data_IF_217314883847
#
_entry.id   IF_217314883847
#
_cell.length_a   1.000
_cell.length_b   1.000
_cell.length_c   1.000
_cell.angle_alpha   90.00
_cell.angle_beta   90.00
_cell.angle_gamma   90.00
#
_symmetry.space_group_name_H-M   'P 1'
#
loop_
_entity.id
_entity.type
_entity.pdbx_description
1 polymer ?
#
# COMPACT_ATOMS: atom_id res chain seq x y z
N UNK A 1 12.56 10.60 3.36
CA UNK A 1 11.65 9.91 2.40
C UNK A 1 12.12 9.04 1.51
N UNK A 2 11.70 7.68 1.72
CA UNK A 2 12.17 6.91 0.79
C UNK A 2 10.91 7.09 -0.93
N UNK A 3 12.01 7.81 -1.38
CA UNK A 3 11.63 8.17 -2.69
C UNK A 3 11.19 6.59 -3.65
N UNK A 4 10.41 6.51 -4.38
CA UNK A 4 9.49 5.70 -4.77
C UNK A 4 9.77 5.74 -6.15
N UNK A 5 11.24 5.21 -6.49
CA UNK A 5 11.90 4.93 -7.80
C UNK A 5 10.84 4.44 -8.98
N UNK A 6 10.43 5.03 -10.03
CA UNK A 6 9.43 4.16 -10.60
C UNK A 6 10.21 4.38 -12.25
N UNK A 7 10.51 2.93 -12.72
CA UNK A 7 11.20 2.53 -14.02
C UNK A 7 10.48 2.79 -15.12
N UNK A 8 10.34 4.16 -15.54
CA UNK A 8 9.74 5.12 -16.95
C UNK A 8 9.85 4.01 -18.18
N UNK A 9 11.50 4.34 -18.53
CA UNK A 9 12.28 4.28 -19.93
C UNK A 9 13.60 3.71 -19.46
N UNK A 10 13.75 1.94 -20.31
CA UNK A 10 14.87 1.43 -20.27
C UNK A 10 15.42 1.55 -21.99
N UNK A 11 16.37 2.18 -22.02
CA UNK A 11 17.08 2.49 -23.29
C UNK A 11 17.88 0.71 -23.80
N UNK A 12 17.70 0.30 -24.93
CA UNK A 12 17.80 -1.27 -25.92
C UNK A 12 19.26 -1.75 -24.74
N UNK A 13 19.89 -0.89 -24.46
CA UNK A 13 21.38 -1.17 -24.02
C UNK A 13 21.61 -1.06 -22.71
N UNK A 14 20.48 -0.85 -21.95
CA UNK A 14 20.22 -0.92 -20.04
C UNK A 14 21.04 0.24 -19.83
N UNK A 15 22.09 1.33 -20.68
CA UNK A 15 22.48 1.96 -20.16
C UNK A 15 21.58 3.82 -19.38
N UNK A 16 20.44 3.90 -20.25
CA UNK A 16 19.58 4.56 -19.54
C UNK A 16 18.36 4.42 -18.88
N UNK A 17 18.41 4.82 -18.05
CA UNK A 17 17.34 4.14 -16.28
C UNK A 17 16.88 5.00 -16.02
N UNK A 18 15.13 5.40 -16.69
CA UNK A 18 14.90 6.52 -16.57
C UNK A 18 13.73 6.23 -14.67
N UNK A 19 14.82 6.38 -13.65
CA UNK A 19 14.28 6.28 -11.97
C UNK A 19 13.46 7.56 -11.46
N UNK A 20 12.30 7.28 -12.39
CA UNK A 20 11.57 8.86 -11.42
C UNK A 20 11.02 8.50 -10.44
N UNK A 21 10.81 9.42 -9.53
CA UNK A 21 9.73 9.56 -8.46
C UNK A 21 8.17 9.76 -9.10
N UNK A 22 7.13 8.76 -8.90
CA UNK A 22 5.77 9.49 -9.23
C UNK A 22 5.75 10.78 -8.20
N UNK A 23 5.66 12.06 -8.47
CA UNK A 23 4.77 12.57 -7.83
C UNK A 23 3.39 12.79 -8.16
N UNK A 24 2.15 12.67 -7.01
CA UNK A 24 0.70 13.11 -7.65
C UNK A 24 0.50 12.40 -8.89
N UNK A 25 0.51 11.13 -9.06
CA UNK A 25 0.25 9.99 -10.31
C UNK A 25 0.96 10.25 -11.74
N UNK A 26 1.30 11.44 -11.85
CA UNK A 26 2.39 11.57 -12.70
C UNK A 26 3.97 11.65 -13.01
N UNK A 27 4.85 12.07 -13.32
CA UNK A 27 6.27 12.03 -13.53
C UNK A 27 6.40 13.41 -14.23
N UNK A 28 7.55 13.91 -12.82
CA UNK A 28 7.86 15.47 -13.06
C UNK A 28 9.64 15.40 -13.01
N UNK A 29 10.38 16.14 -14.16
CA UNK A 29 11.80 16.06 -14.55
C UNK A 29 12.41 17.75 -14.40
N UNK A 30 13.10 18.02 -13.60
CA UNK A 30 14.18 18.94 -13.51
C UNK A 30 14.82 18.99 -15.08
N UNK A 31 15.72 19.83 -15.19
CA UNK A 31 16.22 20.02 -16.60
C UNK A 31 17.70 19.29 -16.81
N UNK A 32 18.25 19.06 -15.11
CA UNK A 32 19.39 18.35 -15.51
C UNK A 32 19.02 16.58 -15.56
N UNK A 33 17.81 16.56 -14.93
CA UNK A 33 17.68 14.64 -15.27
C UNK A 33 17.33 14.87 -16.52
N UNK A 34 16.27 15.44 -17.38
CA UNK A 34 16.20 15.79 -18.48
C UNK A 34 17.15 15.72 -19.60
N UNK A 35 18.47 16.67 -19.21
CA UNK A 35 19.76 16.01 -19.92
C UNK A 35 20.29 15.01 -19.71
N UNK A 36 19.96 14.42 -18.64
CA UNK A 36 20.84 12.96 -18.63
C UNK A 36 19.56 11.61 -19.73
N UNK A 37 18.44 11.53 -19.67
CA UNK A 37 17.63 11.45 -20.13
C UNK A 37 17.69 11.15 -21.45
N UNK A 38 18.19 12.11 -22.14
CA UNK A 38 18.05 12.64 -23.75
C UNK A 38 19.33 12.51 -23.82
N UNK A 39 20.63 12.51 -23.50
CA UNK A 39 21.76 12.53 -23.81
C UNK A 39 22.01 14.37 -24.43
N UNK A 40 21.87 14.82 -23.64
CA UNK A 40 21.95 16.34 -24.37
C UNK A 40 22.37 17.52 -23.29
N UNK A 41 22.93 18.62 -23.81
CA UNK A 41 23.48 19.82 -22.98
C UNK A 41 22.36 20.97 -22.58
N UNK A 42 22.49 21.37 -21.70
CA UNK A 42 21.24 21.83 -20.81
C UNK A 42 20.58 22.75 -21.90
N UNK A 43 21.69 23.79 -22.47
CA UNK A 43 21.01 24.68 -23.49
C UNK A 43 19.89 24.53 -24.45
N UNK A 44 20.55 23.59 -25.19
CA UNK A 44 19.26 22.49 -25.90
C UNK A 44 18.56 22.09 -25.41
N UNK A 45 18.00 21.39 -24.35
CA UNK A 45 17.32 20.91 -23.46
C UNK A 45 16.11 22.48 -23.28
N UNK A 46 16.57 23.49 -22.33
CA UNK A 46 16.03 24.80 -21.80
C UNK A 46 15.50 25.55 -23.75
N UNK A 47 16.06 25.75 -24.39
CA UNK A 47 15.09 25.92 -26.19
C UNK A 47 14.96 25.27 -26.15
N UNK A 48 14.27 23.91 -25.86
CA UNK A 48 13.18 23.73 -26.40
C UNK A 48 11.79 23.61 -25.64
N UNK A 49 12.28 23.22 -24.20
CA UNK A 49 11.38 23.82 -23.25
C UNK A 49 10.89 24.93 -23.65
N UNK A 50 11.45 25.93 -23.62
CA UNK A 50 11.17 27.55 -24.09
C UNK A 50 10.36 27.55 -25.30
N UNK A 51 10.22 26.46 -26.32
CA UNK A 51 9.78 26.99 -27.55
C UNK A 51 8.62 26.17 -27.44
N UNK A 52 8.37 25.34 -26.26
CA UNK A 52 7.22 24.32 -26.11
C UNK A 52 6.06 25.66 -25.77
N UNK A 53 6.40 25.82 -24.94
CA UNK A 53 5.60 27.38 -24.54
C UNK A 53 5.34 28.72 -25.11
N UNK A 54 6.71 29.13 -25.73
CA UNK A 54 6.59 29.97 -27.07
C UNK A 54 5.12 29.44 -27.80
N UNK A 55 5.57 28.25 -28.35
CA UNK A 55 4.58 28.17 -28.94
C UNK A 55 3.26 27.61 -29.45
N UNK A 56 2.81 28.04 -27.95
CA UNK A 56 1.72 27.36 -27.35
C UNK A 56 1.31 26.02 -27.37
N UNK A 57 2.39 25.26 -27.16
CA UNK A 57 1.99 23.69 -27.28
C UNK A 57 1.17 23.37 -25.69
N UNK A 58 1.86 23.95 -24.99
CA UNK A 58 1.68 23.49 -23.34
C UNK A 58 1.47 24.67 -22.65
N UNK A 59 0.03 25.31 -22.01
CA UNK A 59 -0.14 25.88 -21.33
C UNK A 59 1.23 25.78 -19.88
N UNK A 60 2.06 27.16 -19.88
CA UNK A 60 2.99 26.77 -18.09
C UNK A 60 2.73 27.17 -17.36
N UNK A 61 1.65 27.16 -16.95
CA UNK A 61 0.80 26.96 -15.11
C UNK A 61 0.80 25.58 -15.01
N UNK A 62 0.42 25.13 -15.77
CA UNK A 62 0.12 23.39 -15.44
C UNK A 62 0.82 22.37 -15.65
N UNK A 63 2.28 23.05 -16.48
CA UNK A 63 3.53 21.82 -16.69
C UNK A 63 4.58 22.46 -16.46
N UNK A 64 5.01 23.83 -15.51
CA UNK A 64 6.12 23.84 -14.90
C UNK A 64 5.77 24.72 -13.47
N UNK A 65 6.80 23.60 -12.41
CA UNK A 65 6.59 23.84 -11.29
C UNK A 65 7.67 24.70 -10.41
N UNK A 66 7.66 25.50 -10.12
CA UNK A 66 8.96 26.14 -8.88
C UNK A 66 9.03 25.27 -7.98
N UNK A 67 10.09 24.57 -7.80
CA UNK A 67 10.44 24.25 -6.00
C UNK A 67 11.63 24.41 -5.68
N UNK A 68 10.92 25.15 -4.07
CA UNK A 68 12.36 25.21 -3.19
C UNK A 68 12.65 24.55 -2.38
N UNK A 69 14.43 24.75 -2.73
CA UNK A 69 15.61 23.23 -1.73
C UNK A 69 15.38 24.35 -0.56
N UNK A 70 15.68 23.51 0.23
CA UNK A 70 16.06 24.20 1.50
C UNK A 70 17.65 24.70 1.61
N UNK A 71 17.78 26.03 1.73
CA UNK A 71 19.23 25.58 2.03
C UNK A 71 20.09 26.45 0.67
N UNK A 72 19.43 26.71 -0.53
CA UNK A 72 19.67 27.32 -2.26
C UNK A 72 18.02 27.97 -2.12
N UNK A 73 18.96 29.88 -2.59
CA UNK A 73 18.19 31.05 -2.96
C UNK A 73 17.50 30.86 -4.42
N UNK A 74 17.82 29.99 -4.65
CA UNK A 74 17.43 29.76 -6.75
C UNK A 74 16.48 28.46 -6.42
N UNK A 75 15.21 28.58 -6.63
CA UNK A 75 14.10 27.74 -7.24
C UNK A 75 14.44 26.97 -8.38
N UNK A 76 13.69 25.44 -8.49
CA UNK A 76 14.50 24.82 -9.32
C UNK A 76 13.17 23.87 -9.84
N UNK A 77 13.05 24.32 -11.74
CA UNK A 77 11.75 24.24 -11.98
C UNK A 77 12.39 23.06 -12.79
N UNK A 78 10.66 22.46 -12.04
CA UNK A 78 10.52 20.77 -12.63
C UNK A 78 9.17 20.89 -13.60
N UNK A 79 9.16 20.14 -14.59
CA UNK A 79 8.62 19.97 -16.03
C UNK A 79 7.78 18.77 -15.77
N UNK A 80 6.30 18.71 -16.06
CA UNK A 80 5.43 17.68 -16.50
C UNK A 80 5.75 16.60 -17.87
N UNK A 81 5.38 15.38 -17.50
CA UNK A 81 5.51 14.33 -18.29
C UNK A 81 5.02 14.65 -19.67
N UNK A 82 3.96 15.16 -20.10
CA UNK A 82 4.46 16.05 -21.40
C UNK A 82 4.71 17.39 -22.01
N UNK A 83 5.52 17.75 -21.33
CA UNK A 83 6.74 18.73 -21.19
C UNK A 83 8.02 17.69 -21.86
N UNK A 84 7.86 16.46 -21.19
CA UNK A 84 9.15 15.60 -21.31
C UNK A 84 8.82 15.02 -22.52
N UNK A 85 7.62 14.45 -22.87
CA UNK A 85 7.49 13.93 -24.26
C UNK A 85 7.75 14.91 -25.40
N UNK A 86 7.00 16.45 -25.12
CA UNK A 86 7.05 16.87 -26.03
C UNK A 86 8.90 17.42 -26.46
N UNK A 87 9.88 17.68 -25.56
CA UNK A 87 11.41 17.48 -25.60
C UNK A 87 12.08 16.42 -26.07
N UNK A 88 11.11 14.91 -25.78
CA UNK A 88 11.69 14.18 -26.79
C UNK A 88 11.61 13.77 -27.91
N UNK A 89 10.43 14.64 -28.29
CA UNK A 89 10.49 14.54 -29.58
C UNK A 89 10.81 15.60 -30.71
N UNK A 90 11.13 16.62 -29.66
CA UNK A 90 12.22 17.92 -30.68
C UNK A 90 13.63 17.43 -30.63
N UNK A 91 13.71 16.60 -29.47
CA UNK A 91 15.40 16.61 -29.18
C UNK A 91 15.93 15.71 -30.65
N UNK A 92 17.08 15.81 -30.98
CA UNK A 92 17.79 14.91 -32.23
C UNK A 92 19.03 14.21 -31.45
N UNK A 93 18.67 13.22 -30.69
CA UNK A 93 19.78 12.12 -30.12
C UNK A 93 19.26 10.69 -30.15
N UNK A 94 20.49 9.97 -30.01
CA UNK A 94 20.43 8.61 -30.06
C UNK A 94 19.08 7.74 -28.73
N UNK A 95 19.25 8.74 -27.68
CA UNK A 95 18.52 8.55 -26.67
C UNK A 95 16.81 9.10 -27.07
N UNK A 96 17.03 9.72 -27.59
CA UNK A 96 15.80 11.25 -28.35
C UNK A 96 14.78 9.52 -29.29
N UNK A 97 15.68 9.36 -30.06
CA UNK A 97 15.37 8.29 -31.15
C UNK A 97 14.45 6.93 -30.37
N UNK A 98 15.33 6.61 -28.92
CA UNK A 98 14.67 5.11 -28.35
C UNK A 98 13.30 5.74 -27.67
N UNK A 99 13.40 6.83 -27.34
CA UNK A 99 12.65 7.69 -26.31
C UNK A 99 11.26 7.70 -27.07
N UNK A 100 11.40 8.23 -28.45
CA UNK A 100 10.13 8.33 -29.37
C UNK A 100 9.68 7.14 -30.05
N UNK A 101 10.72 5.87 -30.10
CA UNK A 101 10.38 4.55 -30.51
C UNK A 101 9.58 3.77 -29.44
N UNK A 102 10.10 3.85 -28.30
CA UNK A 102 8.94 3.34 -26.62
C UNK A 102 8.26 4.03 -26.37
N UNK A 103 7.84 5.26 -26.74
CA UNK A 103 6.26 6.09 -26.67
C UNK A 103 5.28 5.65 -27.77
N UNK A 104 5.79 5.70 -29.31
CA UNK A 104 5.30 4.80 -29.83
C UNK A 104 4.77 3.72 -30.19
N UNK A 105 5.86 3.09 -29.92
CA UNK A 105 5.14 1.51 -29.26
C UNK A 105 3.84 1.72 -27.76
N UNK A 106 4.24 2.05 -27.08
CA UNK A 106 3.37 2.06 -26.03
C UNK A 106 1.89 2.74 -26.30
N UNK A 107 1.98 3.52 -27.11
CA UNK A 107 1.06 4.62 -27.92
C UNK A 107 -0.19 3.61 -28.98
N UNK A 108 0.66 2.99 -29.43
CA UNK A 108 0.36 1.90 -30.72
C UNK A 108 -0.07 0.35 -29.92
N UNK A 109 0.56 0.08 -28.88
CA UNK A 109 0.00 -0.72 -28.00
C UNK A 109 -1.24 -0.46 -27.36
N UNK A 110 -1.80 0.59 -27.09
CA UNK A 110 -2.70 1.24 -26.56
C UNK A 110 -4.13 1.18 -27.51
N UNK A 111 -3.67 1.59 -28.69
CA UNK A 111 -4.34 1.45 -29.42
C UNK A 111 -5.06 0.59 -30.42
N UNK A 112 -3.84 -0.21 -29.98
CA UNK A 112 -4.56 -1.61 -30.87
C UNK A 112 -5.34 -2.56 -29.75
N UNK A 113 -4.69 -2.83 -28.53
CA UNK A 113 -5.37 -3.46 -27.52
C UNK A 113 -6.03 -2.89 -27.01
N UNK A 114 -6.58 -1.82 -27.01
CA UNK A 114 -7.68 -1.12 -25.93
C UNK A 114 -6.67 -1.04 -24.25
N UNK A 115 -5.31 -1.10 -24.03
CA UNK A 115 -4.98 -1.20 -22.89
C UNK A 115 -3.30 -0.98 -23.08
N UNK A 116 -2.66 -0.39 -22.05
CA UNK A 116 -1.22 -0.86 -22.29
C UNK A 116 -0.52 -0.86 -20.57
N UNK A 117 0.48 -2.31 -20.63
CA UNK A 117 0.53 -3.27 -19.39
C UNK A 117 2.43 -2.83 -18.76
N UNK A 118 2.82 -2.37 -18.37
CA UNK A 118 3.60 -2.06 -17.36
C UNK A 118 4.20 -3.87 -16.72
N UNK A 119 4.24 -4.58 -17.85
CA UNK A 119 5.19 -6.25 -17.27
C UNK A 119 6.23 -6.02 -16.08
N UNK A 120 7.26 -5.33 -16.17
CA UNK A 120 7.93 -5.15 -15.32
C UNK A 120 7.65 -4.54 -14.01
N UNK A 121 6.96 -3.42 -13.45
CA UNK A 121 6.05 -3.37 -12.51
C UNK A 121 5.53 -4.42 -12.14
N UNK A 122 4.91 -5.01 -13.22
CA UNK A 122 3.71 -6.06 -12.45
C UNK A 122 4.14 -7.52 -12.02
N UNK A 123 5.94 -7.70 -12.12
CA UNK A 123 6.61 -8.22 -11.82
C UNK A 123 7.60 -7.31 -10.47
N UNK A 124 7.70 -6.61 -10.18
CA UNK A 124 8.37 -5.88 -9.02
C UNK A 124 7.44 -5.47 -7.82
N UNK A 125 5.93 -5.67 -8.28
CA UNK A 125 5.20 -5.41 -7.01
C UNK A 125 4.34 -6.34 -6.28
N UNK A 126 4.56 -7.84 -6.89
CA UNK A 126 4.30 -8.96 -6.61
C UNK A 126 2.56 -9.13 -6.70
N UNK A 127 2.23 -8.32 -6.57
CA UNK A 127 0.47 -8.04 -6.64
C UNK A 127 0.15 -6.90 -7.78
N UNK A 128 -0.81 -7.04 -8.87
CA UNK A 128 -2.19 -6.58 -8.78
C UNK A 128 -2.70 -7.28 -10.37
N UNK A 129 -3.19 -8.37 -9.78
CA UNK A 129 -4.42 -9.08 -10.64
C UNK A 129 -5.45 -8.17 -10.54
N UNK A 130 -5.55 -7.66 -9.32
CA UNK A 130 -6.44 -7.02 -8.98
C UNK A 130 -6.49 -5.49 -10.07
N UNK A 131 -5.20 -4.33 -10.38
CA UNK A 131 -5.11 -3.18 -11.02
C UNK A 131 -5.70 -3.90 -12.03
N UNK A 132 -4.98 -4.82 -12.97
CA UNK A 132 -5.18 -5.09 -14.24
C UNK A 132 -6.78 -5.45 -14.33
N UNK A 133 -7.78 -6.05 -13.43
CA UNK A 133 -9.29 -6.51 -13.84
C UNK A 133 -9.98 -5.16 -13.10
N UNK A 134 -9.15 -4.33 -12.47
CA UNK A 134 -10.24 -3.25 -12.14
C UNK A 134 -10.02 -1.93 -13.32
N UNK A 135 -9.19 -2.08 -14.20
CA UNK A 135 -8.32 -1.65 -15.12
C UNK A 135 -9.94 -2.33 -16.19
N UNK A 136 -9.32 -3.55 -16.60
CA UNK A 136 -10.36 -4.29 -17.67
C UNK A 136 -11.35 -4.14 -17.38
N UNK A 137 -12.64 -4.12 -16.23
CA UNK A 137 -13.73 -3.97 -15.50
C UNK A 137 -14.07 -2.64 -16.27
N UNK A 138 -13.45 -1.30 -15.76
CA UNK A 138 -13.62 0.12 -16.07
C UNK A 138 -13.65 -0.20 -17.54
N UNK A 139 -12.89 -0.86 -18.25
CA UNK A 139 -12.99 -0.33 -19.43
C UNK A 139 -14.00 -1.09 -20.03
N UNK A 140 -14.47 -2.16 -19.69
CA UNK A 140 -15.79 -2.93 -20.21
C UNK A 140 -16.81 -2.37 -19.84
N UNK A 141 -16.90 -1.34 -18.95
CA UNK A 141 -18.02 -0.96 -18.20
C UNK A 141 -17.83 0.22 -19.55
N UNK A 142 -16.75 1.19 -19.32
CA UNK A 142 -17.02 2.67 -19.95
C UNK A 142 -16.70 2.40 -21.84
N UNK A 143 -17.17 1.28 -22.28
CA UNK A 143 -17.18 1.00 -23.95
C UNK A 143 -18.58 0.46 -23.93
N UNK A 144 -19.67 0.32 -22.83
CA UNK A 144 -20.91 -0.35 -23.54
C UNK A 144 -20.44 -1.10 -23.83
N UNK A 145 -19.51 -2.21 -24.23
CA UNK A 145 -19.11 -3.58 -24.37
C UNK A 145 -19.90 -4.81 -23.91
N UNK A 146 -20.27 -4.54 -22.35
CA UNK A 146 -20.47 -5.11 -21.81
C UNK A 146 -22.14 -5.76 -21.38
N UNK A 147 -23.06 -6.65 -21.33
CA UNK A 147 -24.16 -6.72 -20.69
C UNK A 147 -24.01 -6.55 -19.54
N UNK A 148 -25.75 -6.25 -18.95
CA UNK A 148 -25.68 -6.57 -16.98
C UNK A 148 -24.84 -7.81 -16.66
N UNK A 149 -25.10 -8.92 -16.97
CA UNK A 149 -24.39 -9.74 -16.51
C UNK A 149 -23.19 -9.91 -16.57
N UNK A 150 -22.51 -9.21 -17.86
CA UNK A 150 -20.95 -9.29 -17.53
C UNK A 150 -20.22 -8.45 -16.77
N UNK A 151 -20.71 -7.33 -17.05
CA UNK A 151 -20.63 -6.55 -15.79
C UNK A 151 -20.33 -6.92 -14.01
N UNK A 152 -21.56 -8.17 -14.18
CA UNK A 152 -21.65 -9.11 -12.63
C UNK A 152 -20.63 -9.67 -12.51
N UNK A 153 -20.23 -10.48 -13.99
CA UNK A 153 -19.48 -11.34 -13.75
C UNK A 153 -17.73 -10.66 -13.68
N UNK A 154 -17.77 -9.38 -14.07
CA UNK A 154 -16.45 -8.72 -14.22
C UNK A 154 -16.29 -8.49 -12.39
N UNK A 155 -17.07 -7.65 -11.98
CA UNK A 155 -17.16 -7.73 -10.17
C UNK A 155 -16.82 -9.33 -9.50
N UNK A 156 -17.80 -10.34 -9.76
CA UNK A 156 -16.55 -11.37 -8.98
C UNK A 156 -16.08 -11.93 -8.95
N UNK A 157 -15.28 -11.21 -10.37
CA UNK A 157 -13.43 -11.56 -11.01
C UNK A 157 -12.88 -10.85 -10.36
N UNK A 158 -13.44 -9.63 -10.26
CA UNK A 158 -12.52 -8.55 -9.13
C UNK A 158 -12.44 -8.60 -7.66
N UNK A 159 -13.60 -9.26 -7.16
CA UNK A 159 -13.80 -9.56 -5.92
C UNK A 159 -13.02 -10.82 -5.55
N UNK A 160 -12.84 -11.77 -6.72
CA UNK A 160 -12.34 -12.42 -6.42
C UNK A 160 -10.56 -12.77 -6.17
N UNK A 161 -10.39 -11.56 -7.36
CA UNK A 161 -9.16 -11.44 -7.47
C UNK A 161 -7.88 -11.34 -6.30
N UNK A 162 -7.93 -10.48 -4.97
CA UNK A 162 -7.98 -10.61 -4.10
C UNK A 162 -7.88 -11.78 -3.10
N UNK A 163 -8.43 -12.77 -2.92
CA UNK A 163 -8.79 -13.56 -2.88
C UNK A 163 -8.27 -14.72 -2.99
N UNK A 164 -7.70 -14.70 -4.48
CA UNK A 164 -6.94 -15.43 -5.03
C UNK A 164 -5.45 -15.46 -4.91
N UNK A 165 -5.19 -14.06 -5.03
CA UNK A 165 -3.54 -13.31 -4.59
C UNK A 165 -3.47 -13.79 -3.41
N UNK A 166 -4.08 -13.83 -2.20
CA UNK A 166 -4.07 -14.10 -0.83
C UNK A 166 -3.79 -15.98 -0.56
N UNK A 167 -4.37 -16.23 -1.48
CA UNK A 167 -4.78 -17.99 -1.71
C UNK A 167 -2.81 -18.54 -2.15
N UNK A 168 -2.85 -17.82 -3.24
CA UNK A 168 -1.54 -18.60 -3.92
C UNK A 168 -0.55 -17.73 -3.05
N UNK A 169 -0.18 -16.26 -2.62
CA UNK A 169 0.77 -16.83 -1.05
C UNK A 169 0.43 -17.00 -0.16
N UNK A 170 -0.36 -17.82 0.27
CA UNK A 170 -0.28 -18.60 1.09
C UNK A 170 0.90 -19.69 0.95
N UNK A 171 -0.14 -20.55 -0.08
CA UNK A 171 0.22 -21.71 -0.73
C UNK A 171 2.04 -21.67 -1.17
N UNK A 172 2.56 -20.87 -1.58
CA UNK A 172 3.93 -20.16 -1.65
C UNK A 172 4.56 -19.85 -0.38
N UNK A 173 4.18 -19.65 0.31
CA UNK A 173 4.33 -18.94 1.52
C UNK A 173 5.14 -17.98 1.51
N UNK A 174 4.91 -16.86 0.14
CA UNK A 174 5.50 -15.57 0.02
C UNK A 174 4.32 -14.42 0.38
N UNK A 175 3.80 -14.43 1.23
CA UNK A 175 3.17 -13.21 2.01
C UNK A 175 4.00 -11.67 2.26
N UNK A 176 3.92 -11.06 1.27
CA UNK A 176 4.90 -9.51 1.74
C UNK A 176 4.70 -8.40 2.80
N UNK A 177 5.53 -8.27 3.36
CA UNK A 177 4.96 -7.46 4.28
C UNK A 177 4.36 -6.45 4.14
N UNK A 178 3.42 -5.78 4.66
CA UNK A 178 3.13 -4.63 4.46
C UNK A 178 3.98 -2.92 5.29
N UNK A 179 4.71 -2.52 4.55
CA UNK A 179 5.22 -1.53 4.91
C UNK A 179 4.88 -0.23 4.93
N UNK A 180 3.47 0.21 4.92
CA UNK A 180 2.27 1.63 5.54
C UNK A 180 3.06 1.54 7.10
N UNK A 181 3.75 3.07 7.13
CA UNK A 181 3.79 3.26 8.64
C UNK A 181 3.18 4.01 9.30
N UNK A 182 2.14 4.52 10.21
CA UNK A 182 1.07 4.70 10.84
C UNK A 182 1.75 5.41 12.18
N UNK A 183 2.43 6.18 12.39
CA UNK A 183 2.79 6.60 14.04
C UNK A 183 1.94 6.84 14.93
N UNK A 184 0.47 7.74 14.87
CA UNK A 184 -0.10 8.05 15.92
C UNK A 184 -1.63 6.49 16.24
N UNK A 185 -0.74 5.79 15.99
CA UNK A 185 -1.15 3.96 16.65
C UNK A 185 -1.60 4.44 18.24
N UNK A 186 -3.16 4.23 18.76
CA UNK A 186 -3.62 4.44 20.29
C UNK A 186 -3.04 3.11 20.60
N UNK A 187 -2.04 3.07 21.78
CA UNK A 187 -1.57 1.72 22.22
C UNK A 187 -2.98 1.03 22.86
N UNK A 188 -2.80 -0.53 23.74
CA UNK A 188 -3.66 -0.95 24.25
C UNK A 188 -2.95 -1.10 25.49
N UNK A 189 -3.75 -0.38 26.70
CA UNK A 189 -2.86 -0.52 27.92
C UNK A 189 -3.71 -1.75 29.01
N UNK A 190 -2.06 -2.51 29.57
CA UNK A 190 -2.06 -3.28 30.26
C UNK A 190 -3.87 -3.60 31.40
N UNK A 191 -3.92 -2.12 32.13
CA UNK A 191 -4.98 -2.05 32.80
C UNK A 191 -6.77 -1.94 32.35
N UNK A 192 -6.24 -1.38 31.04
CA UNK A 192 -7.53 -1.40 29.98
C UNK A 192 -7.77 -2.58 29.60
N UNK A 193 -6.95 -3.32 29.50
CA UNK A 193 -7.43 -4.88 28.65
C UNK A 193 -7.32 -5.94 30.01
N UNK A 194 -7.39 -5.69 30.92
CA UNK A 194 -7.44 -6.49 32.18
C UNK A 194 -9.13 -6.07 32.26
N UNK A 195 -9.56 -4.71 32.76
CA UNK A 195 -10.76 -4.66 33.23
C UNK A 195 -11.80 -5.06 32.07
N UNK A 196 -11.90 -4.81 31.06
CA UNK A 196 -12.71 -5.36 29.68
C UNK A 196 -12.82 -6.93 29.51
N UNK A 197 -11.28 -7.60 29.82
CA UNK A 197 -11.16 -9.09 29.95
C UNK A 197 -12.47 -9.50 31.43
N UNK A 198 -12.00 -8.55 32.02
CA UNK A 198 -13.32 -9.06 33.54
C UNK A 198 -14.39 -8.40 33.14
N UNK A 199 -14.70 -7.68 32.22
CA UNK A 199 -16.02 -7.25 31.74
C UNK A 199 -16.71 -8.22 30.74
N UNK A 200 -15.70 -9.33 30.23
CA UNK A 200 -16.23 -10.39 29.07
C UNK A 200 -16.00 -11.15 29.80
N UNK A 201 -15.86 -11.45 31.00
CA UNK A 201 -15.64 -12.94 31.90
C UNK A 201 -16.98 -12.46 32.54
N UNK A 202 -17.40 -11.79 33.21
CA UNK A 202 -18.56 -11.40 34.02
C UNK A 202 -19.78 -11.95 32.98
N UNK A 203 -19.71 -11.42 31.82
CA UNK A 203 -20.50 -11.55 30.35
C UNK A 203 -21.18 -13.10 30.15
N UNK A 204 -19.83 -13.65 30.26
CA UNK A 204 -19.64 -15.07 30.03
C UNK A 204 -20.16 -15.95 31.12
N UNK A 205 -19.48 -15.77 32.43
CA UNK A 205 -19.70 -16.81 33.11
C UNK A 205 -21.62 -16.25 33.75
N UNK A 206 -22.37 -14.88 33.33
CA UNK A 206 -23.81 -15.52 33.57
C UNK A 206 -24.65 -15.87 31.96
N UNK A 207 -24.01 -16.06 31.33
CA UNK A 207 -24.33 -16.89 30.21
C UNK A 207 -24.02 -18.58 30.07
N UNK A 208 -23.54 -18.90 31.39
CA UNK A 208 -22.82 -20.21 31.13
C UNK A 208 -21.76 -20.85 30.53
N UNK A 209 -21.18 -19.83 29.58
CA UNK A 209 -20.37 -19.89 28.85
C UNK A 209 -18.67 -20.17 29.54
N UNK A 210 -18.84 -19.24 30.97
CA UNK A 210 -17.38 -19.66 30.91
C UNK A 210 -17.25 -20.15 32.58
N UNK A 211 -16.11 -20.02 33.11
CA UNK A 211 -15.52 -20.96 34.60
C UNK A 211 -15.15 -19.36 34.96
N UNK A 212 -14.44 -19.54 36.37
CA UNK A 212 -13.87 -18.35 37.28
C UNK A 212 -12.24 -18.39 36.43
N UNK A 213 -11.73 -19.04 36.34
CA UNK A 213 -10.47 -19.34 35.63
C UNK A 213 -10.75 -18.73 34.24
N UNK A 214 -11.62 -18.49 33.54
CA UNK A 214 -11.43 -17.76 32.20
C UNK A 214 -10.70 -16.09 32.33
N UNK A 215 -10.14 -15.82 31.80
CA UNK A 215 -9.69 -14.38 31.68
C UNK A 215 -8.79 -14.32 32.64
N UNK A 216 -8.20 -15.53 33.49
CA UNK A 216 -7.11 -15.27 34.47
C UNK A 216 -5.84 -15.20 34.15
N UNK A 217 -5.07 -14.30 34.56
CA UNK A 217 -3.58 -14.04 34.06
C UNK A 217 -2.71 -14.93 34.39
N UNK A 218 -2.10 -15.10 33.93
CA UNK A 218 -0.93 -16.79 34.39
C UNK A 218 0.70 -15.29 33.59
N UNK A 219 1.48 -15.35 35.44
CA UNK A 219 2.41 -14.60 34.87
C UNK A 219 2.45 -13.12 34.14
N UNK A 220 3.62 -12.90 33.40
CA UNK A 220 3.57 -11.81 32.98
C UNK A 220 3.02 -11.87 31.05
N UNK A 221 2.87 -12.86 30.92
CA UNK A 221 2.64 -13.04 29.56
C UNK A 221 1.78 -11.84 28.74
N UNK A 222 0.60 -12.01 29.39
CA UNK A 222 -0.13 -10.71 28.93
C UNK A 222 0.49 -9.24 28.54
N UNK A 223 0.89 -8.98 30.08
CA UNK A 223 1.88 -7.50 29.75
C UNK A 223 2.98 -7.61 28.73
N UNK A 224 3.63 -8.70 28.60
CA UNK A 224 4.40 -8.62 27.25
C UNK A 224 3.79 -8.49 26.14
N UNK A 225 2.75 -9.38 25.70
CA UNK A 225 2.14 -9.34 24.40
C UNK A 225 1.74 -8.36 23.95
N UNK A 226 0.98 -7.43 25.12
CA UNK A 226 0.85 -5.57 24.77
C UNK A 226 2.07 -5.22 24.52
N UNK A 227 3.49 -5.18 25.42
CA UNK A 227 4.39 -4.31 25.47
C UNK A 227 4.95 -4.50 24.36
N UNK A 228 4.94 -6.01 23.65
CA UNK A 228 6.09 -6.06 22.47
C UNK A 228 5.27 -5.47 21.17
N UNK A 229 4.14 -5.71 21.62
CA UNK A 229 3.63 -4.54 19.91
C UNK A 229 3.56 -3.48 19.79
N UNK A 230 4.12 -2.73 20.66
CA UNK A 230 4.38 -1.21 21.16
C UNK A 230 5.95 -0.98 20.91
N UNK A 231 6.93 -1.81 21.08
CA UNK A 231 8.40 -2.13 20.55
C UNK A 231 8.56 -1.38 19.19
N UNK A 232 10.12 -0.42 19.48
CA UNK A 232 10.58 0.10 18.53
C UNK A 232 12.17 0.15 18.52
N UNK A 233 12.97 0.95 18.06
CA UNK A 233 14.28 1.51 17.63
C UNK A 233 14.39 2.60 17.63
N UNK A 234 14.54 3.35 18.13
CA UNK A 234 14.79 5.19 17.77
C UNK A 234 13.21 5.75 17.55
N UNK A 235 13.04 6.13 16.15
CA UNK A 235 11.80 6.55 15.72
C UNK A 235 11.33 5.62 14.94
N UNK A 236 11.77 4.33 15.01
CA UNK A 236 11.37 3.42 14.12
C UNK A 236 10.85 2.37 15.12
N UNK A 237 9.31 1.78 14.71
CA UNK A 237 8.92 0.88 15.11
C UNK A 237 8.68 -0.64 14.31
N UNK A 238 8.80 -1.50 15.47
CA UNK A 238 9.48 -2.81 14.49
C UNK A 238 7.61 -3.34 14.64
N UNK A 239 6.80 -3.06 14.69
CA UNK A 239 5.61 -2.94 14.23
C UNK A 239 4.48 -1.78 13.93
N UNK A 240 4.93 -1.64 12.55
CA UNK A 240 4.81 -0.08 12.16
C UNK A 240 3.29 0.74 11.67
N UNK A 241 2.35 -0.54 11.73
CA UNK A 241 0.84 -0.20 11.07
C UNK A 241 0.07 -1.09 12.71
N UNK A 242 -1.30 -0.80 12.21
CA UNK A 242 -2.55 -1.26 13.15
C UNK A 242 -2.39 -3.17 12.35
N UNK A 243 -2.29 -3.30 11.83
CA UNK A 243 -2.53 -4.53 10.91
C UNK A 243 -1.40 -5.63 11.44
N UNK A 244 0.29 -4.83 11.65
CA UNK A 244 1.22 -5.61 11.88
C UNK A 244 0.79 -5.82 13.85
N UNK A 245 0.49 -4.55 14.29
CA UNK A 245 0.77 -4.48 15.43
C UNK A 245 -1.12 -5.40 16.39
N UNK A 246 -1.97 -5.84 15.44
CA UNK A 246 -3.13 -6.56 15.48
C UNK A 246 -2.93 -7.98 15.22
N UNK A 247 -2.26 -8.29 14.43
CA UNK A 247 -1.80 -9.47 13.84
C UNK A 247 -0.94 -10.06 14.78
N UNK A 248 -0.23 -9.51 15.33
CA UNK A 248 0.81 -10.13 16.63
C UNK A 248 -0.18 -10.38 17.75
N UNK A 249 -0.84 -9.20 18.17
CA UNK A 249 -1.21 -9.54 19.69
C UNK A 249 -2.14 -10.31 19.26
N UNK A 250 -2.65 -10.50 18.58
CA UNK A 250 -3.51 -11.88 18.11
C UNK A 250 -3.07 -13.48 18.28
N UNK A 251 -2.20 -13.21 17.39
CA UNK A 251 -0.97 -14.32 17.30
C UNK A 251 -0.14 -14.55 19.20
N UNK A 252 0.56 -13.71 19.31
CA UNK A 252 0.98 -14.25 20.74
C UNK A 252 -0.30 -13.92 22.11
N UNK A 253 -1.46 -13.62 22.21
CA UNK A 253 -2.36 -14.00 22.90
C UNK A 253 -2.76 -15.57 22.98
N UNK A 254 -2.60 -15.74 21.58
CA UNK A 254 -2.74 -17.24 21.66
C UNK A 254 -2.18 -18.30 21.69
N UNK A 255 -1.01 -17.75 21.01
CA UNK A 255 0.15 -19.05 20.97
C UNK A 255 0.92 -19.32 22.65
N UNK A 256 1.00 -17.99 23.10
CA UNK A 256 2.09 -17.92 24.33
C UNK A 256 0.95 -18.57 25.70
N UNK A 257 -0.52 -18.26 25.53
CA UNK A 257 -1.48 -18.89 26.55
C UNK A 257 -0.88 -18.05 27.84
N UNK A 258 -1.59 -16.67 27.61
CA UNK A 258 -1.05 -15.91 29.13
C UNK A 258 -2.06 -15.89 29.83
N UNK A 259 -3.30 -16.58 30.29
CA UNK A 259 -4.45 -16.36 30.65
C UNK A 259 -4.74 -18.03 30.95
N UNK A 260 -4.92 -18.28 32.20
CA UNK A 260 -5.13 -20.05 32.75
C UNK A 260 -6.28 -20.13 31.75
N UNK A 261 -7.44 -19.82 31.19
CA UNK A 261 -8.66 -20.09 30.52
C UNK A 261 -8.98 -18.77 29.57
N UNK A 262 -9.17 -19.28 27.98
CA UNK A 262 -9.75 -18.59 27.29
C UNK A 262 -9.25 -17.80 26.21
N UNK A 263 -7.82 -17.67 26.27
CA UNK A 263 -6.91 -17.34 25.25
C UNK A 263 -7.36 -17.61 23.99
N UNK A 264 -7.84 -18.30 23.63
CA UNK A 264 -8.61 -17.76 22.06
C UNK A 264 -9.61 -16.55 21.63
N UNK A 265 -10.69 -16.57 23.15
CA UNK A 265 -11.64 -16.02 22.88
C UNK A 265 -10.97 -14.47 23.59
N UNK A 266 -10.20 -14.03 24.62
CA UNK A 266 -9.96 -13.23 24.89
C UNK A 266 -9.04 -12.27 23.97
N UNK A 267 -7.71 -13.60 22.83
CA UNK A 267 -6.96 -12.78 22.10
C UNK A 267 -7.97 -12.17 20.44
N UNK A 268 -8.90 -12.97 20.18
CA UNK A 268 -9.72 -12.55 19.07
C UNK A 268 -10.86 -10.96 19.78
N UNK A 269 -10.94 -11.09 21.23
CA UNK A 269 -11.46 -9.80 21.86
C UNK A 269 -10.45 -8.77 21.97
N UNK A 270 -9.56 -8.99 22.19
CA UNK A 270 -8.41 -7.68 22.15
C UNK A 270 -7.69 -7.24 20.94
N UNK A 271 -8.07 -8.43 20.18
CA UNK A 271 -8.00 -8.11 18.32
C UNK A 271 -8.77 -6.93 18.14
N UNK A 272 -9.65 -7.31 18.06
CA UNK A 272 -11.04 -6.59 17.81
C UNK A 272 -11.12 -5.18 18.22
N UNK A 273 -11.08 -5.33 19.55
CA UNK A 273 -11.10 -3.96 20.39
C UNK A 273 -9.48 -3.17 19.88
N UNK A 274 -8.23 -3.58 19.73
CA UNK A 274 -7.42 -2.61 19.37
C UNK A 274 -7.53 -2.31 17.90
N UNK A 275 -8.34 -3.13 16.99
CA UNK A 275 -8.18 -2.57 15.80
C UNK A 275 -9.56 -1.26 15.64
N UNK A 276 -10.58 -1.67 16.66
CA UNK A 276 -11.92 -0.67 16.82
C UNK A 276 -11.18 1.10 17.71
N UNK A 277 -9.92 0.43 18.22
CA UNK A 277 -9.47 2.02 19.21
C UNK A 277 -8.69 2.80 18.04
N UNK A 278 -8.29 1.84 17.23
CA UNK A 278 -7.47 2.69 15.73
C UNK A 278 -8.14 2.56 14.61
N UNK A 279 -9.53 2.68 14.61
CA UNK A 279 -10.79 2.21 13.31
C UNK A 279 -9.90 4.04 12.45
N UNK A 280 -9.94 4.73 12.80
CA UNK A 280 -9.66 6.37 11.98
C UNK A 280 -8.48 5.71 11.25
N UNK A 281 -7.32 4.95 11.45
CA UNK A 281 -6.54 4.41 10.54
C UNK A 281 -6.49 2.99 9.82
N UNK A 282 -8.02 2.69 9.66
CA UNK A 282 -8.55 1.54 9.26
C UNK A 282 -9.21 1.93 7.58
N UNK A 283 -9.22 1.22 6.75
CA UNK A 283 -9.74 1.88 5.45
C UNK A 283 -11.49 1.34 5.33
N UNK A 284 -11.51 0.37 6.21
CA UNK A 284 -13.25 -0.17 6.19
C UNK A 284 -13.47 -0.44 7.83
N UNK A 285 -14.51 0.22 8.24
CA UNK A 285 -14.88 -0.55 9.78
C UNK A 285 -14.49 -1.63 9.62
N UNK A 286 -14.78 -2.31 10.64
CA UNK A 286 -13.66 -3.56 11.38
C UNK A 286 -14.56 -4.90 11.21
N UNK A 287 -15.79 -4.55 10.81
CA UNK A 287 -16.88 -5.27 11.40
C UNK A 287 -16.70 -5.70 9.46
N UNK A 288 -16.63 -4.84 8.70
CA UNK A 288 -16.35 -5.30 7.65
C UNK A 288 -14.79 -6.06 6.74
N UNK A 289 -13.73 -5.76 7.79
CA UNK A 289 -12.63 -6.37 7.56
C UNK A 289 -12.64 -7.93 7.93
N UNK A 290 -13.23 -7.89 9.48
CA UNK A 290 -13.28 -9.17 10.10
C UNK A 290 -14.31 -9.22 10.53
N UNK A 291 -15.46 -10.49 10.08
CA UNK A 291 -16.71 -10.94 10.31
C UNK A 291 -16.44 -11.65 11.52
N UNK A 292 -17.49 -12.14 11.83
CA UNK A 292 -17.20 -13.19 13.12
C UNK A 292 -16.89 -14.78 12.77
N UNK A 293 -16.76 -14.94 11.12
CA UNK A 293 -16.46 -15.86 10.36
C UNK A 293 -15.09 -15.96 10.43
N UNK A 294 -14.96 -14.91 9.85
CA UNK A 294 -13.10 -14.38 9.57
C UNK A 294 -12.47 -14.91 10.86
N UNK A 295 -13.65 -14.38 11.98
CA UNK A 295 -12.54 -13.90 13.58
C UNK A 295 -12.39 -15.28 14.06
N UNK A 296 -13.27 -16.76 13.96
CA UNK A 296 -13.51 -17.57 14.32
C UNK A 296 -12.30 -18.14 13.56
N UNK A 297 -12.16 -18.52 12.26
CA UNK A 297 -11.01 -18.90 11.67
C UNK A 297 -9.66 -18.83 11.69
N UNK A 298 -9.26 -17.52 11.96
CA UNK A 298 -8.26 -16.72 12.36
C UNK A 298 -8.35 -17.35 13.70
N UNK A 299 -8.78 -16.94 14.52
CA UNK A 299 -8.30 -18.04 15.86
C UNK A 299 -8.01 -19.44 15.74
N UNK A 300 -8.48 -20.59 14.92
CA UNK A 300 -8.35 -21.52 15.21
C UNK A 300 -7.06 -21.87 14.09
N UNK A 301 -6.93 -21.12 13.10
CA UNK A 301 -5.85 -21.26 12.35
C UNK A 301 -4.65 -21.42 13.27
N UNK A 302 -4.78 -19.51 13.64
CA UNK A 302 -3.46 -19.60 14.77
C UNK A 302 -3.03 -20.47 15.46
N UNK A 303 -4.21 -21.03 16.27
CA UNK A 303 -4.19 -21.83 17.55
C UNK A 303 -3.39 -22.97 16.85
N UNK A 304 -4.13 -23.99 15.71
CA UNK A 304 -3.88 -24.71 15.42
C UNK A 304 -2.18 -25.01 14.73
N UNK A 305 -1.67 -23.51 14.15
CA UNK A 305 -0.46 -23.12 13.43
C UNK A 305 0.54 -23.82 14.41
N UNK A 306 1.55 -24.44 13.65
CA UNK A 306 2.89 -24.67 14.00
C UNK A 306 4.02 -23.89 14.46
N UNK A 307 5.41 -23.95 14.88
CA UNK A 307 6.17 -22.44 15.38
C UNK A 307 6.73 -22.35 14.27
N UNK A 308 7.26 -23.04 12.98
CA UNK A 308 7.97 -22.39 12.31
C UNK A 308 6.73 -21.55 11.14
N UNK A 309 5.47 -21.71 11.22
CA UNK A 309 4.16 -21.19 10.24
C UNK A 309 3.67 -19.96 10.93
N UNK A 310 4.84 -19.19 12.28
CA UNK A 310 4.42 -17.99 12.95
C UNK A 310 4.28 -16.65 11.90
N UNK A 311 5.38 -16.51 10.90
CA UNK A 311 5.24 -15.42 9.99
C UNK A 311 4.49 -15.75 8.95
N UNK A 312 3.95 -16.61 8.45
CA UNK A 312 3.04 -16.93 7.41
C UNK A 312 1.52 -16.79 8.17
N UNK A 313 1.14 -16.96 9.49
CA UNK A 313 0.04 -16.67 9.88
C UNK A 313 -0.06 -15.06 10.59
N UNK A 314 0.69 -14.60 10.62
CA UNK A 314 1.11 -13.25 10.94
C UNK A 314 1.12 -12.12 9.51
N UNK A 315 1.58 -12.58 8.59
CA UNK A 315 1.03 -11.71 7.22
C UNK A 315 -0.16 -12.31 6.85
N UNK A 316 -0.96 -13.05 6.77
CA UNK A 316 -1.79 -13.76 6.79
C UNK A 316 -3.16 -12.92 7.34
N UNK A 317 -3.12 -12.49 8.41
CA UNK A 317 -3.92 -11.86 9.89
C UNK A 317 -3.67 -10.38 8.90
N UNK A 318 -2.56 -9.97 8.92
CA UNK A 318 -2.62 -8.64 8.04
C UNK A 318 -3.19 -8.01 6.89
N UNK A 319 -2.74 -9.13 6.17
CA UNK A 319 -3.79 -8.68 4.97
C UNK A 319 -5.22 -8.61 5.04
N UNK A 320 -5.84 -9.46 5.90
CA UNK A 320 -7.37 -9.12 6.09
C UNK A 320 -7.51 -7.57 6.93
N UNK A 321 -6.42 -6.99 7.15
CA UNK A 321 -6.57 -5.36 7.76
C UNK A 321 -6.21 -4.51 7.07
N UNK A 322 -7.10 -3.86 5.93
CA UNK A 322 -6.37 -3.06 5.02
C UNK A 322 -6.41 -1.50 5.69
N UNK A 323 -5.68 -0.87 5.72
CA UNK A 323 -5.31 0.29 5.88
C UNK A 323 -5.50 1.34 5.25
N UNK A 324 -6.33 2.73 6.02
CA UNK A 324 -6.20 3.54 5.13
C UNK A 324 -4.46 3.98 4.79
N UNK A 325 -4.49 4.98 3.34
CA UNK A 325 -3.71 5.18 3.27
C UNK A 325 -3.64 7.15 3.43
N UNK A 326 -2.04 6.73 3.84
CA UNK A 326 -1.74 8.24 4.65
C UNK A 326 -2.26 9.52 3.73
N UNK A 327 -3.11 10.10 4.29
CA UNK A 327 -3.51 11.27 3.78
C UNK A 327 -2.54 12.34 3.74
N UNK A 328 -1.49 12.41 2.65
CA UNK A 328 -0.64 13.36 2.50
C UNK A 328 -1.09 14.86 2.91
N UNK A 329 -0.97 15.59 3.80
CA UNK A 329 -1.05 17.06 4.66
C UNK A 329 -1.45 17.68 3.30
N UNK A 330 -2.92 17.73 3.15
CA UNK A 330 -3.57 18.91 2.83
C UNK A 330 -2.96 19.98 3.56
N UNK A 331 -1.63 20.70 3.57
CA UNK A 331 -1.56 22.25 3.63
C UNK A 331 -2.49 23.24 2.96
N UNK A 332 -3.68 22.93 3.94
CA UNK A 332 -4.77 24.12 4.11
C UNK A 332 -4.17 25.68 4.73
N UNK A 333 -3.88 26.59 3.65
CA UNK A 333 -3.69 27.62 4.21
C UNK A 333 -4.13 29.03 3.84
N UNK A 334 -5.35 28.64 3.78
CA UNK A 334 -6.67 30.02 4.34
C UNK A 334 -5.82 30.65 5.47
N UNK A 335 -5.11 31.95 5.43
CA UNK A 335 -5.52 33.08 5.42
C UNK A 335 -4.50 33.99 4.96
#
# INVERSE_FOLDING_TARGET
MPNQQIQIFTSADGQAQLEVALEQETVWLNQAQMCELFRRDQSVISRHIRNVFKEGELPEESNMQKMHIAGSDKPVSRYSLDVIISVGYRVKSQRGVQFRQWATQVLKEHLVQGYTLNRRRLAERGIEFEQAMNLLSRTLSNQGLVSAEGAAVAGVISDYARSWSLLQGYDEQQLAEIGIKQPDMRPLELDEALAAIGELKQTLIAKGEATELFGRVRGDGLASALATIEQGFGDELFYPNVASRGAHLLYFVIKNHPLADGNKRCGSFLFLWYLRRNAALLARPVEQLINDNTLVALALLVAESLPDQKTLMIRLIEHFILLKESAGKKSSSTD
#
